data_IF_336993786547
#
_entry.id   IF_336993786547
#
_cell.length_a   1.000
_cell.length_b   1.000
_cell.length_c   1.000
_cell.angle_alpha   90.00
_cell.angle_beta   90.00
_cell.angle_gamma   90.00
#
_symmetry.space_group_name_H-M   'P 1'
#
loop_
_entity.id
_entity.type
_entity.pdbx_description
1 polymer ?
#
# COMPACT_ATOMS: atom_id res chain seq x y z
N UNK A 1 0.67 -25.60 -10.97
CA UNK A 1 0.23 -24.55 -10.34
C UNK A 1 1.45 -23.98 -9.44
N UNK A 2 1.30 -22.69 -9.19
CA UNK A 2 2.42 -21.93 -8.24
C UNK A 2 1.80 -21.82 -6.89
N UNK A 3 1.75 -21.96 -5.81
CA UNK A 3 1.41 -21.51 -4.69
C UNK A 3 1.11 -20.56 -4.46
N UNK A 4 0.07 -19.88 -3.63
CA UNK A 4 -0.20 -18.66 -3.29
C UNK A 4 0.79 -18.29 -2.25
N UNK A 5 1.41 -17.13 -1.52
CA UNK A 5 2.49 -17.15 -0.44
C UNK A 5 2.31 -17.56 1.24
N UNK A 6 2.89 -18.14 1.50
CA UNK A 6 2.36 -18.99 2.89
C UNK A 6 1.78 -17.44 3.84
N UNK A 7 0.90 -18.02 4.66
CA UNK A 7 -0.13 -17.36 5.32
C UNK A 7 0.77 -16.43 6.26
N UNK A 8 1.61 -17.08 6.97
CA UNK A 8 2.64 -16.06 7.85
C UNK A 8 3.39 -15.41 7.56
N UNK A 9 3.59 -14.93 6.22
CA UNK A 9 4.58 -14.17 5.43
C UNK A 9 3.13 -13.04 5.14
N UNK A 10 2.07 -13.36 4.48
CA UNK A 10 1.12 -12.46 3.95
C UNK A 10 0.75 -11.91 4.88
N UNK A 11 0.28 -12.74 6.21
CA UNK A 11 0.04 -11.72 7.93
C UNK A 11 0.68 -11.07 8.48
N UNK A 12 1.89 -11.00 8.33
CA UNK A 12 3.41 -10.45 8.87
C UNK A 12 3.51 -8.95 7.87
N UNK A 13 3.48 -8.86 6.13
CA UNK A 13 3.31 -7.97 5.41
C UNK A 13 2.18 -6.90 5.89
N UNK A 14 1.20 -7.84 6.04
CA UNK A 14 -0.04 -7.40 6.54
C UNK A 14 0.08 -6.08 7.60
N UNK A 15 0.78 -6.74 8.52
CA UNK A 15 0.74 -6.55 9.93
C UNK A 15 1.85 -4.88 10.16
N UNK A 16 2.73 -5.31 9.17
CA UNK A 16 3.46 -4.58 9.18
C UNK A 16 3.40 -2.83 8.30
N UNK A 17 2.27 -3.15 7.15
CA UNK A 17 1.50 -2.09 6.52
C UNK A 17 0.69 -1.70 7.11
N UNK A 18 -0.01 -2.32 8.13
CA UNK A 18 -1.17 -1.31 9.23
C UNK A 18 -0.61 -0.73 10.13
N UNK A 19 0.67 -1.23 10.70
CA UNK A 19 1.62 -0.57 11.76
C UNK A 19 1.96 0.81 10.80
N UNK A 20 2.32 0.31 10.04
CA UNK A 20 2.98 1.70 9.42
C UNK A 20 1.72 3.00 9.39
N UNK A 21 0.76 2.91 8.57
CA UNK A 21 -0.44 3.44 8.14
C UNK A 21 -0.63 4.15 9.66
N UNK A 22 -1.22 3.50 10.61
CA UNK A 22 -1.33 3.79 12.00
C UNK A 22 -0.13 4.74 13.02
N UNK A 23 1.02 4.32 12.46
CA UNK A 23 2.41 5.46 12.60
C UNK A 23 2.30 6.48 12.31
N UNK A 24 1.65 6.33 10.51
CA UNK A 24 1.52 7.71 9.89
C UNK A 24 0.30 8.50 10.56
N UNK A 25 -0.64 8.34 11.00
CA UNK A 25 -1.96 8.45 11.48
C UNK A 25 -1.44 9.30 12.69
N UNK A 26 -0.54 8.70 13.30
CA UNK A 26 -0.78 9.52 14.74
C UNK A 26 0.17 10.52 14.45
N UNK A 27 1.38 10.65 13.66
CA UNK A 27 1.97 11.75 13.75
C UNK A 27 3.64 11.34 14.16
N UNK A 28 3.96 10.12 14.37
CA UNK A 28 4.96 9.23 14.79
C UNK A 28 5.47 8.68 13.54
N UNK A 29 5.05 9.02 12.31
CA UNK A 29 5.89 8.37 11.11
C UNK A 29 6.83 9.39 10.58
N UNK A 30 7.63 8.52 9.50
CA UNK A 30 8.71 9.27 9.00
C UNK A 30 8.64 9.03 7.63
N UNK A 31 9.47 9.18 6.36
CA UNK A 31 9.50 9.06 5.34
C UNK A 31 9.71 7.67 4.71
N UNK A 32 10.38 6.20 5.65
CA UNK A 32 10.01 5.30 5.54
C UNK A 32 8.74 4.43 5.45
N UNK A 33 7.85 4.74 6.40
CA UNK A 33 6.46 4.51 6.40
C UNK A 33 5.93 5.12 5.39
N UNK A 34 6.24 6.71 4.84
CA UNK A 34 4.90 6.73 3.55
C UNK A 34 5.57 5.62 2.60
N UNK A 35 6.86 5.85 2.20
CA UNK A 35 7.55 4.85 1.38
C UNK A 35 7.08 3.46 1.29
N UNK A 36 6.51 3.26 2.15
CA UNK A 36 5.98 1.49 2.32
C UNK A 36 4.38 1.91 2.11
N UNK A 37 3.78 3.13 2.56
CA UNK A 37 2.41 3.03 1.54
C UNK A 37 2.56 3.21 0.45
N UNK A 38 3.61 4.00 -0.22
CA UNK A 38 3.64 4.13 -1.80
C UNK A 38 3.53 2.56 -2.26
N UNK A 39 4.57 1.85 -1.91
CA UNK A 39 4.93 0.66 -2.05
C UNK A 39 3.58 -0.38 -2.84
N UNK A 40 3.00 0.03 -1.32
CA UNK A 40 1.89 -1.01 -1.06
C UNK A 40 0.40 -0.61 -2.03
N UNK A 41 0.53 0.56 -2.37
CA UNK A 41 -0.84 1.72 -3.21
C UNK A 41 -0.36 0.86 -4.30
N UNK A 42 1.31 0.85 -4.92
CA UNK A 42 1.61 0.49 -6.48
C UNK A 42 1.37 -0.83 -6.66
N UNK A 43 1.76 -1.72 -5.71
CA UNK A 43 1.41 -3.17 -6.05
C UNK A 43 -0.10 -3.22 -5.78
N UNK A 44 -0.91 -2.90 -4.88
CA UNK A 44 -2.25 -3.30 -5.02
C UNK A 44 -2.96 -2.91 -6.35
N UNK A 45 -2.45 -1.71 -6.92
CA UNK A 45 -2.82 -1.22 -8.13
C UNK A 45 -2.50 -2.23 -9.44
N UNK A 46 -1.34 -2.61 -9.55
CA UNK A 46 -0.89 -3.07 -10.20
C UNK A 46 -1.18 -4.98 -10.14
N UNK A 47 -1.06 -5.50 -9.00
CA UNK A 47 -2.09 -6.65 -8.86
C UNK A 47 -3.76 -6.86 -9.51
N UNK A 48 -4.40 -5.89 -9.22
CA UNK A 48 -5.62 -5.34 -9.85
C UNK A 48 -5.48 -5.17 -11.62
N UNK A 49 -4.61 -5.13 -12.03
CA UNK A 49 -4.34 -4.51 -13.56
C UNK A 49 -4.05 -6.47 -14.19
N UNK A 50 -3.31 -7.10 -13.19
CA UNK A 50 -3.28 -8.55 -13.60
C UNK A 50 -4.18 -9.52 -13.05
N UNK A 51 -5.44 -8.34 -12.45
CA UNK A 51 -6.63 -9.64 -12.02
C UNK A 51 -6.85 -10.00 -11.15
N UNK A 52 -5.82 -9.21 -9.66
CA UNK A 52 -5.93 -10.08 -8.76
C UNK A 52 -6.79 -9.14 -7.93
N UNK A 53 -8.04 -9.45 -7.60
CA UNK A 53 -8.94 -8.25 -7.10
C UNK A 53 -9.06 -7.38 -7.35
N UNK A 54 -10.24 -6.74 -6.93
CA UNK A 54 -11.14 -5.47 -7.65
C UNK A 54 -10.91 -4.33 -6.77
N UNK A 55 -10.61 -3.31 -6.87
CA UNK A 55 -10.83 -1.82 -6.01
C UNK A 55 -12.20 -1.32 -6.93
N UNK A 56 -12.38 -0.68 -5.99
CA UNK A 56 -13.71 0.65 -5.88
C UNK A 56 -13.07 1.35 -7.26
N UNK A 57 -13.68 1.81 -7.90
CA UNK A 57 -14.02 3.25 -8.90
C UNK A 57 -13.19 4.23 -8.13
N UNK A 58 -11.97 4.85 -8.63
CA UNK A 58 -11.44 5.85 -7.95
C UNK A 58 -10.53 5.95 -7.36
N UNK A 59 -10.91 4.62 -6.69
CA UNK A 59 -9.69 4.28 -5.15
C UNK A 59 -8.00 4.46 -5.39
N UNK A 60 -7.27 4.10 -6.69
CA UNK A 60 -5.95 4.34 -6.46
C UNK A 60 -5.69 5.70 -7.10
N UNK A 61 -6.62 6.17 -7.73
CA UNK A 61 -6.19 7.66 -7.60
C UNK A 61 -6.75 9.30 -6.78
N UNK A 62 -7.87 8.69 -5.79
CA UNK A 62 -7.95 8.58 -4.17
C UNK A 62 -6.66 9.07 -3.60
N UNK A 63 -5.96 7.49 -3.61
CA UNK A 63 -4.98 7.32 -2.63
C UNK A 63 -3.46 8.01 -3.30
N UNK A 64 -3.64 8.43 -4.36
CA UNK A 64 -2.56 8.68 -4.91
C UNK A 64 -2.92 10.11 -4.76
N UNK A 65 -3.38 11.10 -4.88
CA UNK A 65 -3.87 12.41 -4.18
C UNK A 65 -3.07 12.26 -2.49
N UNK A 66 -3.71 11.73 -2.23
CA UNK A 66 -3.06 11.07 -0.44
C UNK A 66 -2.07 11.90 -0.44
N UNK A 67 -1.71 10.11 -1.31
CA UNK A 67 -0.04 9.89 -1.20
C UNK A 67 1.15 11.39 -1.50
N UNK A 68 0.58 12.10 -2.79
CA UNK A 68 1.27 13.00 -3.40
C UNK A 68 0.93 14.59 -2.51
N UNK A 69 -0.23 14.34 -1.94
CA UNK A 69 -0.44 15.74 -0.79
C UNK A 69 0.43 15.31 0.55
N UNK A 70 0.70 14.45 1.31
CA UNK A 70 1.24 13.69 2.00
C UNK A 70 2.68 14.35 1.90
N UNK A 71 3.79 13.78 1.11
CA UNK A 71 4.45 13.74 0.19
C UNK A 71 4.98 15.45 0.31
N UNK A 72 4.48 16.76 -0.46
CA UNK A 72 4.55 17.89 -0.17
C UNK A 72 4.43 18.22 1.02
N UNK A 73 3.84 17.93 1.96
CA UNK A 73 3.83 18.18 3.22
C UNK A 73 5.39 17.93 4.19
N UNK A 74 5.76 16.44 3.95
CA UNK A 74 6.98 15.81 4.15
C UNK A 74 7.88 16.20 4.25
N UNK A 75 8.06 16.59 2.51
CA UNK A 75 9.53 17.30 2.23
C UNK A 75 9.61 18.51 2.73
N UNK A 76 8.33 19.42 3.21
CA UNK A 76 8.18 20.91 3.21
C UNK A 76 8.42 20.98 4.89
N UNK A 77 7.93 19.83 5.57
CA UNK A 77 7.68 20.85 7.03
C UNK A 77 7.97 19.03 8.37
N UNK A 78 8.88 18.11 7.39
CA UNK A 78 9.61 16.88 7.70
C UNK A 78 8.07 16.16 8.43
N UNK A 79 6.76 16.49 8.35
CA UNK A 79 5.50 16.50 9.05
C UNK A 79 5.17 14.89 8.28
N UNK A 80 5.28 13.80 8.18
CA UNK A 80 4.85 12.57 7.58
C UNK A 80 3.07 12.47 8.12
N UNK A 81 2.37 12.72 7.20
CA UNK A 81 0.77 12.17 8.67
C UNK A 81 0.07 12.00 7.50
N UNK A 82 -0.63 10.80 8.30
CA UNK A 82 -2.43 11.24 7.15
C UNK A 82 -3.29 11.64 8.55
N UNK A 83 -4.36 12.49 7.96
CA UNK A 83 -5.07 12.69 8.58
C UNK A 83 -6.86 11.32 8.29
N UNK A 84 -7.73 11.81 9.20
CA UNK A 84 -8.77 10.89 9.33
C UNK A 84 -9.16 10.21 7.84
N UNK A 85 -9.63 11.42 7.09
CA UNK A 85 -9.90 11.08 5.31
C UNK A 85 -8.87 10.23 4.48
N UNK A 86 -7.44 10.74 4.86
CA UNK A 86 -6.44 10.06 4.21
C UNK A 86 -6.12 8.75 4.68
N UNK A 87 -6.08 8.59 5.42
CA UNK A 87 -6.42 7.11 6.78
C UNK A 87 -7.60 6.26 5.93
N UNK A 88 -8.39 6.72 6.05
CA UNK A 88 -9.21 5.67 5.64
C UNK A 88 -9.51 5.24 4.02
N UNK A 89 -8.79 5.95 3.52
CA UNK A 89 -8.63 5.80 2.10
C UNK A 89 -7.55 4.97 1.69
N UNK A 90 -5.79 5.21 2.36
CA UNK A 90 -5.25 3.98 2.53
C UNK A 90 -5.50 2.79 3.22
N UNK A 91 -6.20 2.58 3.91
CA UNK A 91 -6.75 1.58 5.06
C UNK A 91 -7.90 1.00 3.99
N UNK A 92 -8.87 0.96 3.18
CA UNK A 92 -9.37 0.89 2.31
C UNK A 92 -7.92 0.13 1.24
N UNK A 93 -7.20 0.59 0.85
CA UNK A 93 -6.10 0.35 -0.26
C UNK A 93 -5.55 -0.89 0.38
N UNK A 94 -5.16 -0.90 1.85
CA UNK A 94 -4.63 -1.94 2.40
C UNK A 94 -5.10 -3.14 2.61
N UNK A 95 -6.56 -3.00 3.43
CA UNK A 95 -7.81 -4.07 3.18
C UNK A 95 -8.26 -4.98 1.86
N UNK A 96 -7.51 -4.07 0.85
CA UNK A 96 -7.60 -5.31 -0.57
C UNK A 96 -6.32 -5.59 -0.87
N UNK A 97 -5.52 -5.10 -0.38
CA UNK A 97 -3.94 -5.40 -0.17
C UNK A 97 -3.90 -6.57 0.49
N UNK A 98 -4.26 -6.90 1.55
CA UNK A 98 -4.60 -7.83 2.50
C UNK A 98 -4.93 -9.31 1.68
N UNK A 99 -6.45 -8.53 0.65
CA UNK A 99 -7.40 -10.02 0.04
C UNK A 99 -6.02 -10.34 -0.75
N UNK A 100 -5.35 -9.27 -1.79
CA UNK A 100 -4.49 -9.79 -2.73
C UNK A 100 -3.54 -10.72 -1.90
N UNK A 101 -2.61 -10.41 -1.35
CA UNK A 101 -1.57 -10.99 -0.64
C UNK A 101 -2.07 -12.97 -0.43
N UNK A 102 -3.49 -12.93 -0.09
CA UNK A 102 -3.76 -14.18 0.25
C UNK A 102 -4.12 -15.35 -0.91
N UNK A 103 -4.54 -14.36 -2.09
CA UNK A 103 -4.78 -14.65 -3.08
C UNK A 103 -4.18 -15.36 -4.70
N UNK A 104 -3.15 -14.13 -4.35
CA UNK A 104 -2.03 -14.22 -5.70
C UNK A 104 -0.53 -14.84 -5.73
N UNK A 105 -0.53 -15.46 -6.68
CA UNK A 105 0.85 -16.53 -6.74
C UNK A 105 1.87 -15.59 -6.50
N UNK A 106 2.81 -16.07 -5.85
CA UNK A 106 4.18 -15.62 -5.28
C UNK A 106 4.90 -14.62 -6.77
N UNK A 107 4.69 -15.44 -8.02
CA UNK A 107 5.76 -14.87 -9.20
C UNK A 107 5.32 -13.37 -9.44
N UNK A 108 3.50 -13.32 -9.30
CA UNK A 108 2.77 -12.58 -9.86
C UNK A 108 3.47 -10.91 -8.59
N UNK A 109 3.59 -11.73 -7.46
CA UNK A 109 3.71 -10.30 -6.35
C UNK A 109 5.28 -9.95 -6.60
N UNK A 110 6.55 -10.70 -6.97
CA UNK A 110 7.54 -10.65 -7.52
C UNK A 110 7.42 -9.43 -9.03
N UNK A 111 6.59 -10.32 -9.78
CA UNK A 111 6.62 -8.79 -10.78
C UNK A 111 6.23 -7.61 -10.97
N UNK A 112 5.25 -7.55 -10.04
CA UNK A 112 4.46 -6.02 -9.39
C UNK A 112 5.69 -5.42 -8.62
N UNK A 113 6.73 -5.95 -7.90
CA UNK A 113 7.61 -5.14 -7.03
C UNK A 113 8.76 -5.13 -8.15
N UNK A 114 8.65 -5.74 -9.06
CA UNK A 114 10.01 -5.80 -10.16
C UNK A 114 9.39 -4.21 -11.23
N UNK A 115 8.36 -4.46 -11.55
CA UNK A 115 7.72 -3.26 -12.43
C UNK A 115 7.85 -1.59 -11.50
N UNK A 116 7.47 -2.15 -9.99
CA UNK A 116 7.42 -0.77 -9.15
C UNK A 116 9.12 -0.09 -8.88
N UNK A 117 9.93 -1.11 -8.92
CA UNK A 117 11.43 -0.54 -9.30
C UNK A 117 12.03 0.20 -10.93
N UNK A 118 11.24 0.05 -11.41
CA UNK A 118 11.29 0.44 -13.06
C UNK A 118 10.39 1.69 -13.02
N UNK A 119 9.39 2.27 -12.52
CA UNK A 119 8.05 2.90 -12.35
C UNK A 119 9.17 4.45 -12.25
#
# INVERSE_FOLDING_TARGET
MLLPMSTAIAQRISLENHLSLETLRSGAGGEHHFNGMCQAACIASLLCEAGYGTAREGLFGEAERVLLDCRRAGIETENWRFDGKSYRILAEVLTLHDKQLSITPVRELIRANERLKTS
#
